data_IF_434799391853
#
_entry.id   IF_434799391853
#
_cell.length_a   1.000
_cell.length_b   1.000
_cell.length_c   1.000
_cell.angle_alpha   90.00
_cell.angle_beta   90.00
_cell.angle_gamma   90.00
#
_symmetry.space_group_name_H-M   'P 1'
#
loop_
_entity.id
_entity.type
_entity.pdbx_description
1 polymer ?
#
# COMPACT_ATOMS: atom_id res chain seq x y z
N UNK A 1 -8.34 -0.65 13.82
CA UNK A 1 -9.10 -0.09 12.10
C UNK A 1 -7.66 0.71 11.76
N UNK A 2 -6.70 1.24 12.24
CA UNK A 2 -5.98 2.09 11.83
C UNK A 2 -4.96 1.70 10.57
N UNK A 3 -4.99 0.48 10.51
CA UNK A 3 -4.30 -0.46 9.44
C UNK A 3 -4.13 -0.30 8.29
N UNK A 4 -5.65 -0.47 7.97
CA UNK A 4 -6.82 -0.32 7.10
C UNK A 4 -6.67 0.78 6.15
N UNK A 5 -6.64 2.31 6.64
CA UNK A 5 -6.46 3.37 6.11
C UNK A 5 -5.32 3.74 5.93
N UNK A 6 -3.85 2.99 6.22
CA UNK A 6 -2.49 3.83 7.04
C UNK A 6 -1.86 2.70 5.13
N UNK A 7 -2.29 1.88 4.98
CA UNK A 7 -1.64 1.12 3.30
C UNK A 7 -2.07 1.64 2.01
N UNK A 8 -3.31 2.32 1.97
CA UNK A 8 -3.94 2.76 0.56
C UNK A 8 -3.27 4.35 0.83
N UNK A 9 -3.07 5.10 2.17
CA UNK A 9 -2.79 6.27 2.02
C UNK A 9 -1.34 6.58 2.32
N UNK A 10 -0.38 5.70 2.35
CA UNK A 10 0.80 5.19 2.51
C UNK A 10 1.49 4.91 0.76
N UNK A 11 0.54 4.42 0.12
CA UNK A 11 0.53 3.91 -1.26
C UNK A 11 0.50 5.15 -2.46
N UNK A 12 -0.73 6.11 -1.69
CA UNK A 12 -0.45 7.42 -2.17
C UNK A 12 0.50 8.11 -2.82
N UNK A 13 0.67 8.37 -0.99
CA UNK A 13 2.11 9.73 -0.82
C UNK A 13 3.54 8.94 -1.89
N UNK A 14 3.66 7.20 -1.58
CA UNK A 14 4.67 6.85 -2.62
C UNK A 14 4.05 7.16 -3.95
N UNK A 15 3.14 7.00 -4.77
CA UNK A 15 2.87 6.89 -5.99
C UNK A 15 2.86 9.11 -6.16
N UNK A 16 2.59 9.80 -5.88
CA UNK A 16 2.93 11.01 -5.88
C UNK A 16 4.32 11.69 -5.45
N UNK A 17 4.87 10.77 -5.41
CA UNK A 17 6.44 10.96 -5.57
C UNK A 17 6.84 11.49 -4.25
N UNK A 18 6.29 11.92 -2.77
CA UNK A 18 6.38 12.20 -1.94
C UNK A 18 7.34 11.02 -1.13
N UNK A 19 8.71 12.13 -0.30
CA UNK A 19 9.73 11.66 0.78
C UNK A 19 8.89 11.01 1.44
N UNK A 20 8.84 9.33 1.63
CA UNK A 20 8.67 8.49 2.80
C UNK A 20 9.66 7.95 3.97
N UNK A 21 10.78 8.57 3.51
CA UNK A 21 12.07 8.48 4.64
C UNK A 21 11.89 9.14 5.93
N UNK A 22 11.53 9.86 5.79
CA UNK A 22 10.73 10.62 7.43
C UNK A 22 9.97 10.33 7.87
N UNK A 23 9.07 9.20 7.05
CA UNK A 23 8.17 8.71 8.53
C UNK A 23 8.13 6.57 8.76
N UNK A 24 9.49 6.43 9.39
CA UNK A 24 10.19 5.18 8.94
C UNK A 24 9.02 4.03 9.95
N UNK A 25 8.43 4.54 11.40
CA UNK A 25 7.47 4.05 11.53
C UNK A 25 6.41 3.55 10.46
N UNK A 26 5.86 4.43 9.77
CA UNK A 26 4.91 4.03 9.04
C UNK A 26 5.35 3.41 7.64
N UNK A 27 6.81 3.48 6.92
CA UNK A 27 6.96 2.21 6.19
C UNK A 27 7.47 0.90 7.16
N UNK A 28 7.71 0.95 8.25
CA UNK A 28 7.82 -0.24 8.79
C UNK A 28 6.45 -1.52 9.03
N UNK A 29 5.72 -0.17 9.45
CA UNK A 29 4.06 -0.93 9.35
C UNK A 29 3.91 -1.24 8.11
N UNK A 30 3.49 -0.30 7.12
CA UNK A 30 2.92 -0.41 5.82
C UNK A 30 3.66 -1.96 4.89
N UNK A 31 5.69 -2.36 5.24
CA UNK A 31 6.21 -3.30 4.84
C UNK A 31 5.50 -5.06 5.71
N UNK A 32 5.41 -4.67 7.24
CA UNK A 32 4.57 -5.33 7.94
C UNK A 32 2.99 -6.16 7.09
N UNK A 33 2.32 -5.45 7.27
CA UNK A 33 1.25 -5.39 6.72
C UNK A 33 1.19 -6.17 5.37
N UNK A 34 2.22 -5.70 4.28
CA UNK A 34 2.11 -5.77 2.75
C UNK A 34 2.35 -7.41 2.30
N UNK A 35 2.49 -8.02 3.88
CA UNK A 35 3.35 -9.04 3.36
C UNK A 35 1.80 -10.79 4.29
N UNK A 36 0.70 -9.60 4.81
CA UNK A 36 -0.18 -10.92 4.77
C UNK A 36 -1.51 -10.57 3.73
N UNK A 37 -1.53 -11.72 3.38
CA UNK A 37 -2.60 -12.01 2.28
C UNK A 37 -4.06 -11.32 2.16
N UNK A 38 -4.34 -11.06 2.88
CA UNK A 38 -5.41 -9.55 3.36
C UNK A 38 -5.49 -8.89 2.15
N UNK A 39 -3.95 -8.30 2.81
CA UNK A 39 -3.34 -6.68 2.06
C UNK A 39 -2.98 -7.12 0.75
N UNK A 40 -2.19 -8.46 0.34
CA UNK A 40 -2.11 -8.58 -0.66
C UNK A 40 -2.86 -8.57 -2.01
N UNK A 41 -3.69 -9.78 -1.26
CA UNK A 41 -5.13 -9.78 -1.97
C UNK A 41 -6.26 -8.46 -2.15
N UNK A 42 -6.14 -7.44 -1.31
CA UNK A 42 -6.58 -6.10 -1.55
C UNK A 42 -6.05 -4.94 -2.46
N UNK A 43 -4.63 -5.45 -2.84
CA UNK A 43 -4.02 -4.65 -3.88
C UNK A 43 -5.09 -4.09 -4.62
N UNK A 44 -4.38 -2.93 -5.08
CA UNK A 44 -5.26 -2.39 -6.41
C UNK A 44 -4.78 -3.51 -7.96
N UNK A 45 -3.57 -4.06 -7.75
CA UNK A 45 -3.51 -4.47 -9.20
C UNK A 45 -3.95 -5.75 -9.16
N UNK A 46 -4.65 -6.33 -8.02
CA UNK A 46 -5.05 -7.75 -8.02
C UNK A 46 -6.42 -7.32 -8.00
N UNK A 47 -7.24 -5.96 -8.36
CA UNK A 47 -8.82 -6.19 -8.41
C UNK A 47 -9.40 -6.13 -10.10
N UNK A 48 -10.16 -6.92 -10.21
CA UNK A 48 -10.81 -7.47 -11.38
C UNK A 48 -10.80 -6.05 -12.35
N UNK A 49 -10.94 -5.27 -11.86
CA UNK A 49 -10.87 -3.97 -12.98
C UNK A 49 -9.71 -3.18 -12.72
N UNK A 50 -8.62 -3.66 -12.94
CA UNK A 50 -7.24 -3.39 -12.61
C UNK A 50 -6.90 -3.22 -14.46
N UNK A 51 -6.24 -2.44 -14.72
CA UNK A 51 -5.82 -2.56 -16.10
C UNK A 51 -5.16 -3.53 -16.90
N UNK A 52 -5.23 -3.94 -17.95
CA UNK A 52 -3.91 -5.55 -17.89
C UNK A 52 -2.99 -5.46 -18.10
N UNK A 53 -2.25 -4.15 -18.36
CA UNK A 53 -0.83 -3.81 -18.39
C UNK A 53 -0.56 -3.22 -17.07
N UNK A 54 -1.30 -3.00 -16.20
CA UNK A 54 -0.93 -2.70 -14.93
C UNK A 54 -1.15 -3.99 -13.92
N UNK A 55 -2.24 -5.48 -14.00
CA UNK A 55 -1.83 -6.37 -13.06
C UNK A 55 -0.79 -6.80 -12.91
#
# INVERSE_FOLDING_TARGET
MADIFLVPQFAIGVNSGLDMTPYPIMSRVNATLGELDAFKAAHPRQQPDCPPEMR
#
